data_IF_298988270377
#
_entry.id   IF_298988270377
#
_cell.length_a   1.000
_cell.length_b   1.000
_cell.length_c   1.000
_cell.angle_alpha   90.00
_cell.angle_beta   90.00
_cell.angle_gamma   90.00
#
_symmetry.space_group_name_H-M   'P 1'
#
loop_
_entity.id
_entity.type
_entity.pdbx_description
1 polymer ?
#
# COMPACT_ATOMS: atom_id res chain seq x y z
N UNK A 1 -13.60 -2.05 -21.24
CA UNK A 1 -13.31 -1.12 -20.24
C UNK A 1 -11.39 -1.13 -19.98
N UNK A 2 -10.74 -0.24 -20.13
CA UNK A 2 -9.54 -0.04 -20.26
C UNK A 2 -9.25 -0.12 -18.62
N UNK A 3 -8.20 -0.71 -18.12
CA UNK A 3 -7.50 -0.67 -16.62
C UNK A 3 -7.77 0.94 -16.40
N UNK A 4 -6.66 1.92 -17.31
CA UNK A 4 -7.07 3.45 -16.84
C UNK A 4 -8.70 3.94 -16.30
N UNK A 5 -9.73 3.03 -17.18
CA UNK A 5 -11.04 3.45 -16.87
C UNK A 5 -11.58 3.00 -15.16
N UNK A 6 -10.86 1.94 -15.00
CA UNK A 6 -11.19 1.54 -13.60
C UNK A 6 -10.84 2.58 -12.22
N UNK A 7 -9.42 3.17 -12.97
CA UNK A 7 -8.86 4.33 -11.39
C UNK A 7 -9.25 5.08 -11.32
N UNK A 8 -9.52 5.75 -12.66
CA UNK A 8 -10.23 6.92 -12.63
C UNK A 8 -11.98 6.90 -12.77
N UNK A 9 -12.90 5.83 -12.62
CA UNK A 9 -14.07 5.98 -11.99
C UNK A 9 -14.44 5.52 -10.92
N UNK A 10 -13.51 4.12 -10.53
CA UNK A 10 -14.12 3.43 -9.64
C UNK A 10 -12.91 3.55 -8.40
N UNK A 11 -11.70 4.40 -8.32
CA UNK A 11 -11.19 4.60 -7.22
C UNK A 11 -12.28 5.19 -6.02
N UNK A 12 -11.73 4.24 -4.94
CA UNK A 12 -12.40 4.67 -3.58
C UNK A 12 -11.64 5.12 -2.26
N UNK A 13 -10.23 5.19 -2.82
CA UNK A 13 -9.60 5.31 -1.74
C UNK A 13 -8.15 5.66 -2.50
N UNK A 14 -7.62 6.86 -2.27
CA UNK A 14 -6.33 7.32 -2.74
C UNK A 14 -5.13 8.10 -1.68
N UNK A 15 -3.99 7.71 -1.81
CA UNK A 15 -3.14 8.65 -0.89
C UNK A 15 -1.76 9.23 -1.36
N UNK A 16 -0.98 9.82 -0.89
CA UNK A 16 0.30 9.77 -1.03
C UNK A 16 1.16 8.77 -0.06
N UNK A 17 2.71 8.94 -0.88
CA UNK A 17 3.25 7.53 -0.31
C UNK A 17 4.79 8.08 -0.30
N UNK A 18 5.44 7.51 0.11
CA UNK A 18 6.80 7.88 0.10
C UNK A 18 7.80 8.72 0.39
N UNK A 19 8.20 9.35 0.77
CA UNK A 19 8.86 10.39 1.19
C UNK A 19 8.15 11.35 1.61
N UNK A 20 7.04 11.71 1.01
CA UNK A 20 6.05 12.93 1.79
C UNK A 20 5.33 12.39 2.93
N UNK A 21 4.64 11.14 2.87
CA UNK A 21 3.85 10.38 3.72
C UNK A 21 4.58 9.97 5.10
N UNK A 22 5.93 9.67 4.50
CA UNK A 22 6.64 9.39 5.85
C UNK A 22 7.55 11.00 6.62
N UNK A 23 7.13 11.73 5.87
CA UNK A 23 7.74 13.38 6.75
C UNK A 23 9.32 13.30 6.43
N UNK A 24 9.93 13.04 5.52
CA UNK A 24 10.82 12.89 4.65
C UNK A 24 11.45 13.48 3.43
N UNK A 25 10.15 13.84 2.62
CA UNK A 25 10.45 15.01 1.67
C UNK A 25 11.46 15.67 1.88
N UNK A 26 12.32 16.04 0.47
CA UNK A 26 12.92 17.38 0.08
C UNK A 26 12.53 18.11 -1.27
N UNK A 27 13.09 19.00 -1.60
CA UNK A 27 12.69 20.23 -2.56
C UNK A 27 12.23 19.02 -3.71
N UNK A 28 13.47 17.61 -4.36
CA UNK A 28 13.16 17.04 -5.21
C UNK A 28 12.84 16.06 -4.93
N UNK A 29 11.89 16.06 -4.31
CA UNK A 29 10.97 14.88 -3.84
C UNK A 29 9.96 14.44 -5.02
N UNK A 30 10.12 12.78 -4.95
CA UNK A 30 8.40 12.18 -6.11
C UNK A 30 7.35 12.40 -5.52
N UNK A 31 6.30 12.08 -6.12
CA UNK A 31 5.01 12.28 -5.32
C UNK A 31 4.19 10.82 -5.99
N UNK A 32 4.69 9.87 -5.12
CA UNK A 32 4.17 8.50 -5.33
C UNK A 32 3.00 8.47 -4.88
N UNK A 33 2.09 8.21 -5.82
CA UNK A 33 0.74 7.76 -5.58
C UNK A 33 0.01 6.37 -5.65
N UNK A 34 -0.75 6.02 -4.58
CA UNK A 34 -1.40 4.72 -4.10
C UNK A 34 -2.89 4.98 -4.21
N UNK A 35 -3.52 4.24 -4.65
CA UNK A 35 -4.75 3.98 -4.63
C UNK A 35 -5.56 2.59 -4.55
N UNK A 36 -6.91 2.39 -4.15
CA UNK A 36 -7.31 1.36 -4.20
C UNK A 36 -9.07 1.49 -5.26
N UNK A 37 -9.23 0.89 -6.35
CA UNK A 37 -10.92 0.89 -7.10
C UNK A 37 -11.22 -0.48 -6.72
N UNK A 38 -12.58 0.18 -6.71
CA UNK A 38 -13.80 -0.98 -6.41
C UNK A 38 -14.29 -1.20 -8.19
N UNK A 39 -13.37 -2.44 -8.63
CA UNK A 39 -14.04 -2.62 -9.90
C UNK A 39 -15.18 -3.31 -9.67
N UNK A 40 -16.07 -2.98 -10.83
CA UNK A 40 -17.72 -3.28 -11.03
C UNK A 40 -17.97 -4.87 -10.23
N UNK A 41 -19.07 -4.90 -9.95
CA UNK A 41 -18.93 -6.70 -9.49
C UNK A 41 -19.10 -7.47 -10.42
N UNK A 42 -20.44 -7.16 -11.44
CA UNK A 42 -20.08 -8.24 -12.34
C UNK A 42 -19.12 -8.47 -13.51
N UNK A 43 -18.41 -7.24 -13.45
CA UNK A 43 -16.82 -7.49 -14.43
C UNK A 43 -16.44 -9.05 -13.81
N UNK A 44 -16.70 -9.47 -12.41
CA UNK A 44 -15.93 -10.70 -11.76
C UNK A 44 -17.14 -12.62 -12.66
N UNK A 45 -18.31 -12.05 -12.98
CA UNK A 45 -18.91 -12.90 -13.94
C UNK A 45 -18.85 -13.55 -14.78
N UNK A 46 -18.00 -12.87 -16.17
CA UNK A 46 -17.18 -12.32 -16.94
C UNK A 46 -16.01 -13.77 -17.02
N UNK A 47 -15.29 -14.17 -18.35
CA UNK A 47 -14.68 -14.86 -18.45
C UNK A 47 -13.00 -14.17 -18.34
N UNK A 48 -13.12 -13.04 -18.94
CA UNK A 48 -11.57 -11.88 -18.47
C UNK A 48 -12.36 -11.29 -17.06
N UNK A 49 -11.41 -11.79 -16.00
CA UNK A 49 -11.27 -10.92 -14.88
C UNK A 49 -10.69 -9.43 -14.63
N UNK A 50 -11.46 -8.91 -14.11
CA UNK A 50 -10.58 -7.36 -14.10
C UNK A 50 -9.35 -7.39 -13.30
N UNK A 51 -8.46 -6.30 -13.72
CA UNK A 51 -7.12 -6.87 -13.29
C UNK A 51 -6.76 -6.13 -11.95
N UNK A 52 -6.05 -6.63 -11.20
CA UNK A 52 -5.66 -7.01 -9.76
C UNK A 52 -5.24 -5.48 -9.10
N UNK A 53 -4.98 -5.12 -10.31
CA UNK A 53 -3.77 -3.83 -10.02
C UNK A 53 -3.63 -2.99 -11.37
N UNK A 54 -3.42 -1.44 -11.26
CA UNK A 54 -2.86 -0.61 -12.83
C UNK A 54 -2.04 0.13 -12.10
N UNK A 55 -0.87 -0.19 -13.32
CA UNK A 55 -0.01 1.16 -12.60
C UNK A 55 -0.81 2.38 -14.07
N UNK A 56 -0.22 3.82 -13.22
CA UNK A 56 -0.88 4.73 -13.98
C UNK A 56 -2.31 5.12 -13.63
N UNK A 57 -3.05 5.78 -14.44
CA UNK A 57 -2.73 6.73 -15.67
C UNK A 57 -2.31 7.99 -15.24
N UNK A 58 -1.86 8.65 -14.31
CA UNK A 58 -0.63 9.23 -13.63
C UNK A 58 0.42 9.06 -13.07
N UNK A 59 1.63 10.00 -13.39
CA UNK A 59 3.35 9.69 -13.43
C UNK A 59 3.21 9.40 -11.24
N UNK A 60 3.70 8.25 -11.77
CA UNK A 60 4.26 7.42 -10.47
C UNK A 60 2.92 6.95 -9.49
N UNK A 61 1.73 6.67 -10.24
CA UNK A 61 1.03 6.32 -9.72
C UNK A 61 0.17 4.76 -9.81
N UNK A 62 -0.18 3.77 -8.31
CA UNK A 62 -0.39 2.65 -8.67
C UNK A 62 -1.72 2.59 -7.72
N UNK A 63 -2.42 1.41 -8.59
CA UNK A 63 -3.76 1.09 -7.73
C UNK A 63 -4.10 -0.23 -7.67
N UNK A 64 -4.31 -0.60 -6.41
CA UNK A 64 -4.75 -2.22 -6.46
C UNK A 64 -6.59 -2.10 -6.49
N UNK A 65 -6.90 -3.31 -7.13
CA UNK A 65 -8.46 -3.58 -7.20
C UNK A 65 -8.60 -4.22 -5.25
N UNK A 66 -9.83 -3.52 -4.73
CA UNK A 66 -10.12 -3.53 -3.64
C UNK A 66 -10.05 -5.33 -3.10
N UNK A 67 -10.03 -6.30 -3.69
CA UNK A 67 -10.40 -7.59 -3.04
C UNK A 67 -8.67 -7.94 -3.02
N UNK A 68 -7.70 -7.66 -4.05
CA UNK A 68 -6.23 -7.85 -3.80
C UNK A 68 -5.58 -7.00 -2.86
N UNK A 69 -6.43 -5.83 -2.40
CA UNK A 69 -5.98 -5.00 -1.37
C UNK A 69 -5.85 -5.12 -0.06
N UNK A 70 -7.35 -5.82 0.16
CA UNK A 70 -7.16 -6.32 1.10
C UNK A 70 -6.91 -7.65 1.38
N UNK A 71 -6.69 -8.96 0.64
CA UNK A 71 -5.78 -10.34 0.45
C UNK A 71 -4.31 -9.82 0.82
N UNK A 72 -3.77 -8.57 0.81
CA UNK A 72 -2.39 -8.46 1.13
C UNK A 72 -2.63 -7.69 2.48
N UNK A 73 -3.11 -7.18 2.71
CA UNK A 73 -3.16 -6.31 3.95
C UNK A 73 -3.88 -7.27 5.16
N UNK A 74 -4.16 -8.30 4.81
CA UNK A 74 -4.58 -9.11 5.82
C UNK A 74 -3.09 -10.99 5.82
N UNK A 75 -2.23 -10.24 4.99
CA UNK A 75 -1.06 -10.91 4.80
C UNK A 75 0.05 -9.93 5.38
N UNK A 76 -0.32 -8.94 6.33
CA UNK A 76 0.70 -7.72 6.68
C UNK A 76 1.45 -7.36 5.57
N UNK A 77 1.28 -7.23 4.74
CA UNK A 77 2.11 -6.64 2.95
C UNK A 77 2.73 -5.16 3.52
N UNK A 78 3.98 -4.83 4.09
CA UNK A 78 4.20 -3.42 4.11
C UNK A 78 4.08 -2.12 3.90
N UNK A 79 3.91 -2.32 2.35
CA UNK A 79 3.87 -0.99 1.35
C UNK A 79 2.20 -1.21 1.62
N UNK A 80 1.02 -1.99 1.42
CA UNK A 80 -0.57 -1.85 1.74
C UNK A 80 -1.06 -1.52 2.89
N UNK A 81 -0.20 -2.08 4.51
CA UNK A 81 -0.52 -1.46 5.58
C UNK A 81 -0.17 0.26 5.81
N UNK A 82 1.19 0.13 5.08
CA UNK A 82 1.43 1.75 5.58
C UNK A 82 0.61 2.47 4.48
N UNK A 83 -0.10 2.11 3.32
CA UNK A 83 -0.81 2.99 2.44
C UNK A 83 -2.18 2.82 3.22
N UNK A 84 -2.63 2.33 4.19
CA UNK A 84 -4.14 2.10 5.16
C UNK A 84 -3.44 3.20 6.49
N UNK A 85 -2.44 3.97 6.32
CA UNK A 85 -2.18 4.96 7.59
C UNK A 85 -1.52 5.99 6.94
N UNK A 86 -1.57 6.60 5.84
CA UNK A 86 -0.86 7.81 5.36
C UNK A 86 -1.49 8.99 5.59
N UNK A 87 -0.92 9.91 6.45
CA UNK A 87 -1.43 11.16 6.44
C UNK A 87 -2.29 11.59 5.18
N UNK A 88 -2.08 11.80 4.00
CA UNK A 88 -1.68 12.57 3.25
C UNK A 88 -2.86 11.63 2.20
N UNK A 89 -4.32 11.89 2.38
CA UNK A 89 -5.63 10.69 1.17
C UNK A 89 -5.56 12.37 0.44
N UNK A 90 -5.61 11.89 -0.56
CA UNK A 90 -5.88 12.59 -1.86
C UNK A 90 -7.79 12.30 -2.29
N UNK A 91 -7.91 11.47 -2.30
CA UNK A 91 -9.27 10.59 -3.01
C UNK A 91 -10.18 9.87 -0.98
N UNK A 92 -11.62 9.79 -1.02
CA UNK A 92 -11.95 8.88 -0.38
C UNK A 92 -13.69 9.55 -0.30
N UNK A 93 -14.15 7.99 -0.70
CA UNK A 93 -15.37 8.21 -0.61
C UNK A 93 -15.69 7.34 0.58
N UNK A 94 -17.16 6.78 0.78
CA UNK A 94 -18.21 6.26 1.62
C UNK A 94 -17.19 4.90 2.00
N UNK A 95 -17.00 3.97 0.78
CA UNK A 95 -16.81 3.06 0.80
C UNK A 95 -15.01 2.59 1.63
N UNK A 96 -13.98 3.67 0.73
CA UNK A 96 -13.01 4.64 1.50
C UNK A 96 -12.86 4.54 2.78
N UNK A 97 -14.14 5.29 3.31
CA UNK A 97 -14.01 5.46 4.62
C UNK A 97 -14.01 4.53 5.44
N UNK A 98 -15.40 3.15 5.17
CA UNK A 98 -15.27 2.36 6.04
C UNK A 98 -13.93 1.54 5.82
N UNK A 99 -13.14 1.17 4.53
CA UNK A 99 -11.99 0.62 4.80
C UNK A 99 -10.83 0.92 5.72
N UNK A 100 -10.74 2.39 5.67
CA UNK A 100 -9.79 3.00 6.58
C UNK A 100 -10.58 3.04 7.51
N UNK A 101 -11.27 2.87 8.19
CA UNK A 101 -12.10 2.75 9.25
C UNK A 101 -11.93 1.20 9.64
N UNK A 102 -11.65 0.20 9.10
CA UNK A 102 -11.19 -1.47 9.17
C UNK A 102 -9.75 -1.41 9.70
N UNK A 103 -8.92 -0.44 9.46
CA UNK A 103 -7.16 -0.41 9.38
C UNK A 103 -6.54 -1.50 10.29
N UNK A 104 -7.10 -1.11 11.70
CA UNK A 104 -7.02 -2.12 12.80
C UNK A 104 -7.23 -3.36 12.55
N UNK A 105 -8.17 -4.28 12.13
CA UNK A 105 -8.63 -5.60 11.40
C UNK A 105 -7.81 -5.99 10.87
N UNK A 106 -6.76 -5.38 10.23
CA UNK A 106 -5.64 -6.06 9.33
C UNK A 106 -4.84 -6.41 10.35
N UNK A 107 -4.49 -5.80 11.67
CA UNK A 107 -3.01 -5.51 12.16
C UNK A 107 -3.07 -6.89 13.36
N UNK A 108 -1.46 -7.30 13.45
CA UNK A 108 -1.41 -8.63 13.72
C UNK A 108 -0.11 -9.32 14.12
N UNK A 109 0.23 -10.03 15.00
CA UNK A 109 1.65 -10.49 14.74
C UNK A 109 2.08 -11.17 13.37
N UNK A 110 1.26 -11.35 12.50
CA UNK A 110 1.59 -11.42 11.33
C UNK A 110 2.54 -10.42 10.62
N UNK A 111 2.83 -9.02 10.97
CA UNK A 111 3.47 -7.67 10.75
C UNK A 111 4.55 -8.16 10.63
N UNK A 112 5.59 -9.34 12.20
CA UNK A 112 6.60 -9.19 12.67
C UNK A 112 7.47 -10.12 11.06
N UNK A 113 6.29 -11.15 10.93
CA UNK A 113 7.35 -11.99 9.67
C UNK A 113 7.37 -11.67 8.60
N UNK A 114 6.20 -10.84 8.24
CA UNK A 114 6.62 -9.33 7.09
C UNK A 114 7.23 -8.85 6.74
N UNK A 115 7.36 -8.11 7.91
CA UNK A 115 8.39 -6.63 8.17
C UNK A 115 9.67 -7.41 8.09
N UNK A 116 9.80 -8.59 9.20
CA UNK A 116 11.34 -8.85 8.88
C UNK A 116 11.73 -9.82 7.66
N UNK A 117 10.94 -10.56 6.78
CA UNK A 117 10.73 -11.01 5.35
C UNK A 117 11.45 -9.88 4.82
N UNK A 118 10.71 -8.46 4.84
CA UNK A 118 10.93 -8.05 3.67
C UNK A 118 12.11 -6.56 4.04
N UNK A 119 12.38 -6.90 4.80
CA UNK A 119 13.75 -6.27 5.25
C UNK A 119 14.75 -7.05 4.97
N UNK A 120 15.01 -8.06 5.36
CA UNK A 120 15.79 -9.21 4.85
C UNK A 120 16.27 -9.01 3.24
N UNK A 121 14.96 -8.91 3.11
CA UNK A 121 15.23 -8.81 1.32
C UNK A 121 16.00 -7.49 1.04
N UNK A 122 15.52 -6.38 1.42
CA UNK A 122 16.13 -4.93 1.16
C UNK A 122 17.45 -4.77 1.81
N UNK A 123 17.80 -5.34 2.45
CA UNK A 123 19.10 -5.59 3.06
C UNK A 123 20.00 -6.44 2.15
N UNK A 124 19.72 -7.13 1.82
CA UNK A 124 20.48 -8.18 0.63
C UNK A 124 20.93 -7.64 -0.74
N UNK A 125 19.74 -6.23 -1.06
CA UNK A 125 20.05 -5.44 -1.99
C UNK A 125 21.32 -4.42 -1.70
N UNK A 126 20.91 -4.01 -0.37
CA UNK A 126 22.22 -2.79 -0.17
C UNK A 126 23.46 -3.69 0.24
N UNK A 127 23.73 -4.68 1.18
CA UNK A 127 24.51 -5.64 1.04
C UNK A 127 25.63 -5.68 -0.38
N UNK A 128 24.74 -5.64 -1.49
CA UNK A 128 25.09 -6.42 -2.83
C UNK A 128 25.66 -4.81 -3.48
N UNK A 129 25.08 -3.79 -3.32
CA UNK A 129 25.55 -2.54 -3.77
C UNK A 129 26.72 -1.74 -2.89
N UNK A 130 26.86 -2.37 -1.46
CA UNK A 130 28.15 -2.16 -0.97
C UNK A 130 29.30 -2.57 -1.25
N UNK A 131 28.99 -4.31 -1.39
CA UNK A 131 30.41 -5.12 -2.24
C UNK A 131 30.39 -4.55 -3.91
N UNK A 132 29.67 -3.64 -4.12
CA UNK A 132 29.47 -3.60 -5.93
C UNK A 132 30.30 -1.92 -5.95
N UNK A 133 30.22 -1.11 -4.77
CA UNK A 133 30.76 0.30 -4.64
C UNK A 133 31.48 0.90 -3.60
N UNK A 134 31.81 -0.39 -3.07
CA UNK A 134 32.15 0.48 -1.47
C UNK A 134 31.48 0.98 -0.94
N UNK A 135 29.69 1.36 -1.38
CA UNK A 135 29.19 2.08 0.19
C UNK A 135 27.14 1.84 -0.52
N UNK A 136 26.57 2.17 0.38
CA UNK A 136 25.50 1.26 0.24
C UNK A 136 24.65 2.81 -0.46
N UNK A 137 23.53 2.55 -1.32
CA UNK A 137 22.76 3.66 -1.63
C UNK A 137 22.01 3.90 -0.44
N UNK A 138 22.19 5.54 -0.08
CA UNK A 138 21.94 6.03 1.32
C UNK A 138 20.31 6.05 1.33
N UNK A 139 19.30 6.20 0.14
CA UNK A 139 18.06 6.42 0.33
C UNK A 139 17.40 4.73 0.37
N UNK A 140 18.08 3.67 0.55
CA UNK A 140 17.53 2.50 0.69
C UNK A 140 18.17 2.02 1.93
N UNK A 141 19.66 2.94 2.39
CA UNK A 141 19.81 2.32 3.80
C UNK A 141 18.81 3.02 4.78
N UNK A 142 18.31 4.57 4.43
CA UNK A 142 17.48 5.15 5.17
C UNK A 142 16.51 4.53 5.50
N UNK A 143 15.56 4.49 4.26
CA UNK A 143 14.27 3.39 4.20
C UNK A 143 13.89 2.13 5.03
N UNK A 144 15.24 1.57 4.82
CA UNK A 144 15.26 0.20 5.60
C UNK A 144 15.28 0.21 6.84
N UNK A 145 16.00 1.35 7.86
CA UNK A 145 15.80 1.95 8.78
C UNK A 145 14.35 2.19 9.22
N UNK A 146 14.08 2.63 8.58
CA UNK A 146 12.42 3.72 8.99
C UNK A 146 11.63 2.18 8.85
N UNK A 147 11.46 1.51 8.13
CA UNK A 147 10.50 0.41 8.09
C UNK A 147 11.10 -0.84 9.33
N UNK A 148 12.43 -0.85 9.77
CA UNK A 148 12.71 -1.87 11.00
C UNK A 148 12.00 -0.69 12.35
N UNK A 149 12.10 0.37 12.09
CA UNK A 149 11.71 0.97 13.26
C UNK A 149 10.49 1.20 13.37
N UNK A 150 9.61 1.65 12.35
CA UNK A 150 8.25 1.40 12.05
C UNK A 150 7.41 -0.30 12.73
N UNK A 151 8.19 -1.44 11.84
CA UNK A 151 8.04 -2.65 12.58
C UNK A 151 8.12 -2.53 14.22
N UNK A 152 9.05 -1.88 14.85
CA UNK A 152 9.37 -2.37 15.89
C UNK A 152 8.38 -1.33 16.57
N UNK A 153 8.08 -0.23 16.75
CA UNK A 153 7.27 0.55 16.93
C UNK A 153 5.57 -0.32 16.94
N UNK A 154 5.02 -0.59 15.85
CA UNK A 154 3.91 -1.35 16.04
C UNK A 154 4.01 -2.57 16.56
N UNK A 155 4.63 -3.53 16.70
CA UNK A 155 4.52 -4.27 17.82
C UNK A 155 4.79 -3.84 19.17
N UNK A 156 5.63 -2.79 19.76
CA UNK A 156 5.00 -2.80 21.22
C UNK A 156 4.01 -1.56 21.35
N UNK A 157 3.45 -1.00 20.39
CA UNK A 157 2.25 0.00 20.73
C UNK A 157 1.17 -0.33 20.04
N UNK A 158 0.56 -1.51 19.41
CA UNK A 158 -0.01 -1.91 18.54
C UNK A 158 -0.52 -0.95 17.79
N UNK A 159 -0.03 0.41 16.93
CA UNK A 159 -0.18 1.33 16.28
C UNK A 159 1.09 1.56 15.09
N UNK A 160 -0.09 1.61 14.08
CA UNK A 160 0.94 1.81 13.03
C UNK A 160 0.86 3.17 12.59
N UNK A 161 2.11 3.88 12.56
CA UNK A 161 2.52 5.39 12.68
C UNK A 161 3.54 5.05 11.47
N UNK A 162 3.48 6.14 10.17
CA UNK A 162 4.54 6.05 9.07
C UNK A 162 5.11 7.38 9.11
N UNK A 163 4.92 8.25 9.61
CA UNK A 163 5.29 9.33 9.65
C UNK A 163 6.54 9.33 10.91
N UNK A 164 7.93 9.81 10.30
CA UNK A 164 9.09 9.72 11.25
C UNK A 164 8.97 10.67 12.52
N UNK A 165 8.32 11.87 12.44
CA UNK A 165 8.16 12.69 13.43
C UNK A 165 9.51 13.41 13.84
N UNK A 166 9.92 13.36 14.88
CA UNK A 166 10.94 14.03 15.82
C UNK A 166 12.22 13.53 14.99
N UNK A 167 12.11 12.26 14.61
CA UNK A 167 13.30 11.59 14.44
C UNK A 167 13.63 11.63 12.92
N UNK A 168 12.95 12.97 12.11
CA UNK A 168 13.20 13.14 10.65
C UNK A 168 14.35 13.77 10.59
N UNK A 169 15.42 14.44 11.13
CA UNK A 169 16.65 14.44 11.21
C UNK A 169 18.11 13.21 11.52
N UNK A 170 17.24 12.56 12.10
CA UNK A 170 18.45 11.27 11.88
C UNK A 170 18.34 10.42 10.83
N UNK A 171 17.20 10.54 10.50
CA UNK A 171 16.89 9.78 9.05
C UNK A 171 17.48 10.16 7.83
N UNK A 172 17.44 11.90 8.18
CA UNK A 172 17.63 12.68 6.80
C UNK A 172 19.57 13.04 6.79
N UNK A 173 19.97 12.14 8.06
CA UNK A 173 21.24 12.23 7.95
C UNK A 173 21.90 11.11 7.87
N UNK A 174 21.45 9.76 7.68
CA UNK A 174 21.61 8.95 6.73
C UNK A 174 21.46 8.98 5.46
N UNK A 175 20.51 9.38 5.06
CA UNK A 175 20.12 9.59 4.14
C UNK A 175 21.46 10.66 2.74
N UNK A 176 22.26 11.38 3.65
CA UNK A 176 23.23 11.93 2.97
C UNK A 176 24.65 11.83 3.46
N UNK A 177 24.76 10.43 4.30
CA UNK A 177 25.83 9.67 4.25
C UNK A 177 26.77 10.33 5.70
N UNK A 178 25.90 11.46 6.33
CA UNK A 178 26.98 11.87 7.65
C UNK A 178 27.07 11.34 8.07
N UNK A 179 26.17 9.72 8.49
CA UNK A 179 26.50 8.73 9.57
C UNK A 179 27.01 7.40 8.41
N UNK A 180 28.34 6.66 9.70
CA UNK A 180 28.84 5.66 8.85
C UNK A 180 28.10 4.75 8.66
N UNK A 181 28.46 3.65 7.77
CA UNK A 181 27.79 2.59 7.27
C UNK A 181 27.97 1.31 8.64
N UNK A 182 28.34 0.99 9.35
CA UNK A 182 29.11 0.44 10.28
C UNK A 182 28.20 0.87 11.93
N UNK A 183 28.04 1.91 11.56
CA UNK A 183 26.79 2.39 12.77
C UNK A 183 25.22 2.03 11.96
N UNK A 184 25.09 2.29 10.94
CA UNK A 184 23.48 2.02 10.09
C UNK A 184 23.44 0.62 10.52
N UNK A 185 24.65 0.08 10.17
CA UNK A 185 24.38 -1.80 10.69
C UNK A 185 24.31 -2.32 11.49
N UNK A 186 25.02 -1.55 12.70
CA UNK A 186 24.74 -1.58 14.17
C UNK A 186 23.26 -0.74 14.49
N UNK A 187 22.36 -0.27 14.18
CA UNK A 187 21.31 0.63 14.34
C UNK A 187 20.24 -0.39 13.86
N UNK A 188 20.66 -1.26 12.25
CA UNK A 188 19.40 -2.38 11.46
C UNK A 188 19.89 -3.30 12.59
N UNK A 189 20.61 -4.00 13.06
CA UNK A 189 20.68 -5.12 13.82
C UNK A 189 19.53 -4.46 15.37
N UNK A 190 20.36 -3.83 15.61
CA UNK A 190 19.85 -3.09 17.58
C UNK A 190 17.86 -3.26 16.86
N UNK A 191 17.32 -2.51 16.23
CA UNK A 191 16.00 -2.42 15.59
C UNK A 191 15.46 -3.60 15.28
N UNK A 192 16.30 -4.77 14.65
CA UNK A 192 15.54 -6.52 14.37
C UNK A 192 15.48 -6.49 15.70
N UNK A 193 16.74 -6.91 16.54
CA UNK A 193 16.32 -7.18 18.16
C UNK A 193 15.16 -6.70 19.14
N UNK A 194 15.31 -5.12 19.25
CA UNK A 194 13.75 -4.36 19.46
C UNK A 194 12.77 -5.08 19.19
N UNK A 195 12.75 -5.25 17.71
CA UNK A 195 11.48 -5.82 17.28
C UNK A 195 11.05 -6.89 17.93
N UNK A 196 12.09 -8.39 17.35
CA UNK A 196 12.11 -9.41 18.02
C UNK A 196 11.97 -9.62 19.70
N UNK A 197 12.19 -9.00 20.03
CA UNK A 197 12.12 -9.07 22.00
C UNK A 197 10.52 -7.99 22.34
N UNK A 198 9.67 -7.59 21.37
CA UNK A 198 8.85 -6.99 21.82
C UNK A 198 7.85 -7.75 21.23
N UNK A 199 7.87 -8.92 20.72
CA UNK A 199 6.59 -10.11 19.79
C UNK A 199 5.94 -10.69 21.06
N UNK A 200 6.25 -11.45 22.10
CA UNK A 200 6.06 -12.12 23.18
C UNK A 200 4.52 -10.63 23.95
N UNK A 201 5.29 -9.78 23.86
CA UNK A 201 4.69 -8.80 25.08
C UNK A 201 3.65 -7.73 23.82
N UNK A 202 3.81 -8.05 22.72
CA UNK A 202 3.02 -7.30 21.79
C UNK A 202 1.08 -6.86 22.36
N UNK A 203 0.75 -5.52 21.86
CA UNK A 203 -1.10 -5.84 22.34
C UNK A 203 -1.72 -6.44 20.73
N UNK A 204 -1.08 -6.74 19.84
CA UNK A 204 -1.44 -7.10 18.91
C UNK A 204 -1.81 -8.94 18.18
N UNK A 205 -3.14 -8.97 18.32
CA UNK A 205 -3.69 -10.47 18.10
C UNK A 205 -3.04 -11.45 16.77
N UNK A 206 -2.79 -12.65 16.96
CA UNK A 206 -2.39 -13.63 16.79
C UNK A 206 -2.24 -13.31 15.06
N UNK A 207 -3.59 -12.96 14.94
CA UNK A 207 -4.69 -13.21 13.31
C UNK A 207 -4.66 -11.84 13.40
N UNK A 208 -5.22 -11.57 11.92
CA UNK A 208 -6.02 -10.33 11.25
C UNK A 208 -7.29 -10.87 11.68
N UNK A 209 -8.55 -9.86 11.61
CA UNK A 209 -9.99 -10.03 11.63
C UNK A 209 -10.36 -10.29 10.55
N UNK A 210 -10.09 -11.40 10.00
CA UNK A 210 -10.45 -12.07 8.78
C UNK A 210 -12.07 -12.00 8.50
N UNK A 211 -13.00 -11.83 9.40
CA UNK A 211 -14.57 -12.01 9.64
C UNK A 211 -14.97 -10.55 9.03
N UNK A 212 -14.42 -9.85 10.11
CA UNK A 212 -14.98 -8.43 9.20
C UNK A 212 -14.45 -7.86 8.37
N UNK A 213 -13.10 -8.02 7.69
CA UNK A 213 -12.74 -7.51 6.31
C UNK A 213 -13.48 -8.68 5.36
N UNK A 214 -13.97 -9.93 5.69
CA UNK A 214 -14.68 -10.24 4.72
C UNK A 214 -15.90 -9.87 4.45
N UNK A 215 -16.59 -9.34 6.00
CA UNK A 215 -18.09 -9.11 5.48
C UNK A 215 -17.79 -7.71 5.02
N UNK A 216 -17.11 -6.75 5.15
CA UNK A 216 -17.04 -5.37 4.44
C UNK A 216 -17.04 -5.93 3.34
N UNK A 217 -16.27 -6.97 2.42
CA UNK A 217 -15.69 -6.96 1.03
C UNK A 217 -16.96 -6.79 0.69
N UNK A 218 -17.96 -8.35 1.38
CA UNK A 218 -19.09 -9.05 0.74
C UNK A 218 -20.12 -8.07 1.04
N UNK A 219 -20.22 -7.24 1.69
CA UNK A 219 -21.41 -5.60 1.60
C UNK A 219 -20.84 -4.86 0.50
N UNK A 220 -20.24 -4.72 0.27
CA UNK A 220 -19.08 -3.55 -1.23
C UNK A 220 -19.37 -4.48 -2.40
N UNK A 221 -19.19 -5.30 -2.54
CA UNK A 221 -19.48 -6.34 -3.61
C UNK A 221 -20.84 -6.47 -3.92
N UNK A 222 -21.71 -6.81 -2.86
CA UNK A 222 -23.29 -7.06 -3.05
C UNK A 222 -23.80 -5.55 -3.16
N UNK A 223 -23.18 -4.72 -2.84
CA UNK A 223 -23.74 -3.03 -2.95
C UNK A 223 -23.54 -2.87 -4.68
N UNK A 224 -21.96 -3.04 -5.13
CA UNK A 224 -21.57 -2.94 -6.32
C UNK A 224 -22.47 -3.62 -7.38
N UNK A 225 -22.56 -4.92 -7.19
CA UNK A 225 -23.71 -5.76 -7.67
C UNK A 225 -25.01 -5.11 -8.34
N UNK A 226 -25.96 -4.72 -7.32
CA UNK A 226 -27.25 -4.43 -7.00
C UNK A 226 -27.23 -2.64 -8.17
N UNK A 227 -26.15 -1.85 -7.74
CA UNK A 227 -25.86 -0.26 -8.67
C UNK A 227 -26.14 -1.02 -10.12
N UNK A 228 -27.04 -0.23 -10.50
CA UNK A 228 -27.54 -0.74 -11.98
C UNK A 228 -26.57 0.11 -13.13
N UNK A 229 -25.71 -0.54 -13.96
CA UNK A 229 -25.01 0.30 -14.56
C UNK A 229 -25.31 0.98 -15.61
N UNK A 230 -25.38 2.60 -15.52
CA UNK A 230 -26.07 3.58 -15.97
C UNK A 230 -25.55 3.55 -17.01
N UNK A 231 -24.11 2.29 -17.14
CA UNK A 231 -23.50 2.82 -18.35
C UNK A 231 -23.35 2.08 -19.52
N UNK A 232 -24.75 1.57 -19.69
CA UNK A 232 -24.78 0.28 -20.46
C UNK A 232 -25.14 1.09 -21.61
N UNK A 233 -25.20 2.56 -22.27
CA UNK A 233 -25.87 3.00 -23.37
C UNK A 233 -24.65 3.00 -24.30
N UNK A 234 -23.68 2.83 -23.93
CA UNK A 234 -22.19 2.56 -25.19
C UNK A 234 -22.48 1.54 -25.71
N UNK A 235 -23.13 0.47 -25.96
CA UNK A 235 -22.85 -1.07 -26.44
C UNK A 235 -24.84 -0.78 -27.12
N UNK A 236 -24.83 0.09 -27.29
CA UNK A 236 -26.33 0.43 -28.47
C UNK A 236 -26.04 1.40 -29.68
N UNK A 237 -24.70 2.49 -29.67
CA UNK A 237 -24.82 3.23 -30.25
C UNK A 237 -24.39 1.98 -31.87
N UNK A 238 -24.09 1.31 -32.13
CA UNK A 238 -23.17 0.52 -33.19
C UNK A 238 -24.32 -0.51 -34.00
N UNK A 239 -25.86 -0.18 -33.83
CA UNK A 239 -26.85 -1.47 -34.35
C UNK A 239 -27.56 -0.57 -34.91
N UNK A 240 -27.64 1.00 -34.65
CA UNK A 240 -28.40 1.97 -36.08
C UNK A 240 -28.18 2.60 -36.90
N UNK A 241 -27.06 2.42 -37.91
CA UNK A 241 -26.42 2.56 -38.76
C UNK A 241 -26.52 2.16 -40.39
N UNK A 242 -27.26 1.49 -40.26
CA UNK A 242 -27.40 0.22 -41.73
C UNK A 242 -28.44 -0.12 -41.65
N UNK A 243 -29.93 0.35 -42.17
CA UNK A 243 -30.22 -0.03 -43.16
C UNK A 243 -31.62 1.38 -43.72
N UNK A 244 -31.25 1.36 -45.14
CA UNK A 244 -32.35 1.51 -46.39
C UNK A 244 -31.46 2.54 -47.71
N UNK A 245 -31.35 2.03 -48.75
CA UNK A 245 -31.43 2.40 -49.53
C UNK A 245 -31.17 1.00 -50.62
N UNK A 246 -32.80 0.81 -50.94
CA UNK A 246 -32.80 -0.45 -52.38
C UNK A 246 -32.57 0.62 -53.69
N UNK A 247 -31.59 0.01 -54.96
CA UNK A 247 -32.12 0.08 -56.06
C UNK A 247 -31.67 -0.33 -57.16
#
# INVERSE_FOLDING_TARGET
>A
MQPEDLVRDHTIYACVMGSRAFGLATEDSDTDRRGVFLAPTPLFWGFEKPPTHVEGPGEEQFSWELERFCELALRANPNILECLHSPLVERLDDTGRELLALRGAFLSRRAYDSFTRYALAQRRKIDADVRAHGAPRWKHAMHLLRLLTCARDLLRTGELTIDVGDRRAGFLAVKRGEVSWAEVESRMVRLAEETERALPGTPLPAEPDHARVTDFLFRTRRTSALQTHADHQVVQGVVRGGRVGQR
#
